data_IF_457449427123
#
_entry.id   IF_457449427123
#
_cell.length_a   1.000
_cell.length_b   1.000
_cell.length_c   1.000
_cell.angle_alpha   90.00
_cell.angle_beta   90.00
_cell.angle_gamma   90.00
#
_symmetry.space_group_name_H-M   'P 1'
#
loop_
_entity.id
_entity.type
_entity.pdbx_description
1 polymer ?
#
# COMPACT_ATOMS: atom_id res chain seq x y z
N UNK A 1 -12.65 3.87 9.33
CA UNK A 1 -13.34 2.78 9.77
C UNK A 1 -14.94 3.12 8.67
N UNK A 2 -15.45 2.48 8.46
CA UNK A 2 -16.94 2.32 7.85
C UNK A 2 -17.57 3.65 8.52
N UNK A 3 -18.55 4.74 8.26
CA UNK A 3 -19.55 5.05 9.15
C UNK A 3 -20.03 4.56 9.77
N UNK A 4 -20.86 3.56 9.39
CA UNK A 4 -22.37 3.01 10.21
C UNK A 4 -21.22 1.81 11.40
N UNK A 5 -20.34 1.33 11.12
CA UNK A 5 -19.14 1.16 12.22
C UNK A 5 -19.23 2.05 13.24
N UNK A 6 -18.58 3.25 13.52
CA UNK A 6 -18.13 4.27 14.24
C UNK A 6 -19.78 4.84 14.65
N UNK A 7 -20.41 4.97 13.94
CA UNK A 7 -21.32 6.02 14.59
C UNK A 7 -22.52 4.53 15.61
N UNK A 8 -21.92 3.36 15.34
CA UNK A 8 -22.77 2.50 16.45
C UNK A 8 -22.12 2.21 17.52
N UNK A 9 -20.28 2.45 17.32
CA UNK A 9 -20.05 2.88 18.67
C UNK A 9 -20.12 3.91 19.77
N UNK A 10 -20.76 5.20 18.71
CA UNK A 10 -21.74 6.22 19.52
C UNK A 10 -22.54 5.92 20.30
N UNK A 11 -23.18 4.50 19.92
CA UNK A 11 -24.72 4.04 20.19
C UNK A 11 -25.45 4.56 19.38
N UNK A 12 -25.37 5.27 18.40
CA UNK A 12 -26.17 5.52 17.54
C UNK A 12 -26.83 4.67 16.82
N UNK A 13 -28.57 4.36 16.74
CA UNK A 13 -29.35 3.20 16.57
C UNK A 13 -29.17 3.38 15.08
N UNK A 14 -29.37 2.31 14.06
CA UNK A 14 -29.03 2.01 12.80
C UNK A 14 -30.24 3.07 11.97
N UNK A 15 -31.56 2.70 12.67
CA UNK A 15 -32.74 3.60 12.51
C UNK A 15 -32.03 5.26 11.94
N UNK A 16 -31.69 6.03 13.54
CA UNK A 16 -31.41 7.31 13.61
C UNK A 16 -30.20 7.44 12.87
N UNK A 17 -29.12 6.15 12.34
CA UNK A 17 -28.36 6.96 11.32
C UNK A 17 -29.03 6.96 9.95
N UNK A 18 -29.75 5.82 9.09
CA UNK A 18 -30.55 6.45 8.33
C UNK A 18 -31.03 7.75 7.87
N UNK A 19 -32.01 8.25 9.11
CA UNK A 19 -33.01 9.32 9.08
C UNK A 19 -31.76 10.35 9.07
N UNK A 20 -30.80 10.58 9.75
CA UNK A 20 -29.76 11.19 9.72
C UNK A 20 -29.06 11.81 8.14
N UNK A 21 -28.48 10.04 7.59
CA UNK A 21 -28.22 10.50 5.94
C UNK A 21 -29.24 11.10 5.33
N UNK A 22 -30.55 10.45 5.46
CA UNK A 22 -31.68 11.13 4.81
C UNK A 22 -31.89 12.61 4.74
N UNK A 23 -31.69 13.16 5.66
CA UNK A 23 -32.15 14.81 6.71
C UNK A 23 -30.62 15.61 6.11
N UNK A 24 -29.55 14.60 5.37
CA UNK A 24 -27.72 15.29 5.14
C UNK A 24 -27.73 15.86 6.76
N UNK A 25 -27.93 15.19 7.74
CA UNK A 25 -27.38 15.85 8.89
C UNK A 25 -26.02 14.93 9.54
N UNK A 26 -25.79 14.02 8.69
CA UNK A 26 -23.98 13.52 8.39
C UNK A 26 -22.90 14.60 7.53
N UNK A 27 -22.11 14.93 7.83
CA UNK A 27 -20.98 15.83 7.39
C UNK A 27 -19.62 15.37 7.85
N UNK A 28 -18.68 15.05 6.70
CA UNK A 28 -17.22 14.57 6.41
C UNK A 28 -16.89 15.52 5.96
N UNK A 29 -15.71 16.54 6.46
CA UNK A 29 -15.09 17.38 5.78
C UNK A 29 -16.18 18.76 5.21
N UNK A 30 -16.81 18.73 6.13
CA UNK A 30 -18.33 20.02 5.80
C UNK A 30 -19.34 19.38 4.46
N UNK A 31 -19.28 18.14 3.73
CA UNK A 31 -19.73 17.36 2.56
C UNK A 31 -20.46 16.59 3.20
N UNK A 32 -22.06 16.68 2.74
CA UNK A 32 -22.58 15.56 2.89
C UNK A 32 -22.55 13.88 2.70
N UNK A 33 -22.38 13.26 3.73
CA UNK A 33 -21.72 11.96 3.56
C UNK A 33 -22.64 11.16 2.71
N UNK A 34 -22.12 10.31 1.66
CA UNK A 34 -22.79 9.80 0.65
C UNK A 34 -23.41 8.36 0.66
N UNK A 35 -23.12 7.81 1.77
CA UNK A 35 -23.35 6.72 2.31
C UNK A 35 -22.82 6.01 3.64
N UNK A 36 -23.84 5.02 4.05
CA UNK A 36 -23.47 4.88 5.94
C UNK A 36 -22.09 4.05 5.72
N UNK A 37 -22.13 3.02 4.67
CA UNK A 37 -20.63 2.86 4.01
C UNK A 37 -19.86 3.49 3.55
N UNK A 38 -19.38 4.53 3.95
CA UNK A 38 -18.13 5.26 3.30
C UNK A 38 -17.47 5.15 4.57
N UNK A 39 -15.55 5.00 4.06
CA UNK A 39 -15.07 4.61 5.20
C UNK A 39 -14.72 6.34 5.73
N UNK A 40 -14.64 6.36 7.07
CA UNK A 40 -14.29 7.63 7.52
C UNK A 40 -12.90 8.01 8.85
N UNK A 41 -12.47 8.54 9.31
CA UNK A 41 -11.20 8.58 10.08
C UNK A 41 -10.95 9.92 10.25
N UNK A 42 -11.44 10.11 11.74
CA UNK A 42 -11.66 11.12 12.50
C UNK A 42 -10.28 11.50 12.97
N UNK A 43 -8.90 11.23 13.38
CA UNK A 43 -7.75 11.65 13.11
C UNK A 43 -7.16 12.61 11.42
N UNK A 44 -8.34 12.40 10.65
CA UNK A 44 -8.01 13.00 9.37
C UNK A 44 -8.97 13.97 8.98
N UNK A 45 -10.19 13.50 9.22
CA UNK A 45 -11.10 13.91 8.76
C UNK A 45 -12.36 14.67 9.39
N UNK A 46 -12.61 15.72 9.78
CA UNK A 46 -14.01 16.41 10.15
C UNK A 46 -15.28 15.21 9.88
N UNK A 47 -15.63 14.47 11.18
CA UNK A 47 -17.10 14.05 11.28
C UNK A 47 -18.33 14.97 11.84
N UNK A 48 -19.22 15.16 11.60
CA UNK A 48 -20.33 16.12 12.14
C UNK A 48 -21.52 14.89 11.97
N UNK A 49 -22.08 14.69 13.44
CA UNK A 49 -23.46 13.98 13.20
C UNK A 49 -24.61 14.85 13.99
N UNK A 50 -25.55 15.22 12.84
CA UNK A 50 -26.73 16.28 13.94
C UNK A 50 -26.06 17.42 14.89
N UNK A 51 -24.86 18.13 14.14
CA UNK A 51 -24.49 19.35 14.54
C UNK A 51 -23.45 18.97 15.82
N UNK A 52 -22.89 17.72 15.93
CA UNK A 52 -22.18 17.66 16.90
C UNK A 52 -20.88 16.78 16.19
N UNK A 53 -19.61 17.02 16.68
CA UNK A 53 -18.51 16.88 16.28
C UNK A 53 -18.30 15.45 16.92
N UNK A 54 -17.38 14.25 15.70
CA UNK A 54 -17.39 13.36 16.21
C UNK A 54 -15.79 12.94 16.45
N UNK A 55 -15.12 12.68 17.47
CA UNK A 55 -13.77 12.29 17.44
C UNK A 55 -13.33 11.02 18.32
N UNK A 56 -12.05 10.76 17.97
CA UNK A 56 -11.48 9.28 18.93
C UNK A 56 -11.41 8.59 18.23
N UNK A 57 -11.63 7.94 16.86
CA UNK A 57 -11.77 7.25 16.05
C UNK A 57 -10.34 7.26 15.23
N UNK A 58 -9.16 7.45 15.23
CA UNK A 58 -8.29 7.78 14.62
C UNK A 58 -7.54 5.88 14.32
N UNK A 59 -7.00 6.05 12.83
CA UNK A 59 -5.84 5.03 12.79
C UNK A 59 -4.49 4.97 12.65
N UNK A 60 -3.53 4.21 12.40
CA UNK A 60 -2.13 4.26 12.70
C UNK A 60 -1.63 3.86 11.11
N UNK A 61 -1.02 4.82 10.60
CA UNK A 61 -0.31 4.75 9.65
C UNK A 61 1.18 4.86 9.84
N UNK A 62 1.74 3.68 8.83
CA UNK A 62 3.06 3.95 9.60
C UNK A 62 3.82 3.57 8.33
N UNK A 63 5.35 3.86 7.45
CA UNK A 63 5.98 3.42 6.52
C UNK A 63 7.34 2.97 7.28
N UNK A 64 7.46 1.81 6.83
CA UNK A 64 8.07 0.93 7.23
C UNK A 64 9.35 0.28 5.95
N UNK A 65 10.73 0.60 6.38
CA UNK A 65 11.56 0.60 5.47
C UNK A 65 11.99 -1.43 5.62
N UNK A 66 11.32 -2.47 5.12
CA UNK A 66 11.60 -3.92 5.35
C UNK A 66 12.78 -4.03 4.42
N UNK A 67 13.49 -4.97 5.90
CA UNK A 67 14.52 -5.45 5.53
C UNK A 67 14.71 -6.36 4.58
N UNK A 68 16.16 -6.99 4.25
CA UNK A 68 15.66 -8.65 3.53
C UNK A 68 16.17 -9.63 4.62
N UNK A 69 14.88 -10.88 4.47
CA UNK A 69 14.88 -11.80 5.46
C UNK A 69 13.70 -11.74 6.52
N UNK A 70 13.19 -10.86 6.53
CA UNK A 70 12.26 -11.05 7.15
C UNK A 70 10.81 -10.76 6.32
N UNK A 71 9.94 -11.84 6.41
CA UNK A 71 8.48 -11.72 6.55
C UNK A 71 7.29 -10.81 6.36
N UNK A 72 6.67 -10.68 5.42
CA UNK A 72 5.19 -10.01 5.56
C UNK A 72 4.29 -10.79 5.76
N UNK A 73 4.19 -10.96 7.08
CA UNK A 73 2.71 -11.79 7.76
C UNK A 73 2.62 -10.59 8.76
N UNK A 74 1.54 -11.19 9.87
CA UNK A 74 1.09 -10.48 11.13
C UNK A 74 2.01 -11.43 12.25
N UNK A 75 1.59 -13.04 12.09
CA UNK A 75 2.82 -13.92 12.75
C UNK A 75 3.40 -15.08 11.95
N UNK A 76 4.14 -15.47 12.45
CA UNK A 76 5.29 -16.37 11.39
C UNK A 76 5.54 -17.71 13.12
N UNK A 77 5.60 -18.61 12.68
CA UNK A 77 6.12 -19.51 13.65
C UNK A 77 7.56 -19.73 13.55
N UNK A 78 8.82 -19.29 12.46
CA UNK A 78 9.89 -19.87 12.18
C UNK A 78 10.55 -18.94 11.38
N UNK A 79 9.98 -17.93 11.53
CA UNK A 79 10.90 -16.68 11.02
C UNK A 79 10.44 -15.37 11.34
N UNK A 80 11.59 -14.14 11.37
CA UNK A 80 11.04 -12.89 11.60
C UNK A 80 10.12 -12.40 11.13
N UNK A 81 9.06 -11.48 11.13
CA UNK A 81 7.78 -10.71 10.59
C UNK A 81 8.28 -9.77 10.78
N UNK A 82 7.41 -8.47 9.61
CA UNK A 82 7.92 -6.90 9.79
C UNK A 82 7.01 -6.50 11.23
N UNK A 83 6.03 -6.86 12.01
CA UNK A 83 5.28 -6.60 13.18
C UNK A 83 6.79 -6.84 13.98
N UNK A 84 7.52 -8.05 14.31
CA UNK A 84 8.16 -8.18 15.00
C UNK A 84 9.61 -6.75 15.21
N UNK A 85 9.72 -6.08 13.94
CA UNK A 85 10.07 -5.11 14.22
C UNK A 85 9.87 -4.05 14.45
N UNK A 86 8.30 -3.96 14.97
CA UNK A 86 7.87 -2.40 15.55
C UNK A 86 7.89 -3.07 17.60
N UNK A 87 7.97 -1.71 18.20
CA UNK A 87 7.37 -1.83 19.16
C UNK A 87 6.25 -2.29 19.71
N UNK A 88 6.47 -2.75 21.11
CA UNK A 88 5.60 -3.52 21.75
C UNK A 88 3.83 -2.71 21.77
N UNK A 89 4.07 -1.31 22.23
CA UNK A 89 2.44 -0.55 21.89
C UNK A 89 2.14 0.07 20.54
N UNK A 90 3.02 -0.49 19.65
CA UNK A 90 2.54 -0.78 18.28
C UNK A 90 1.84 -1.79 17.91
N UNK A 91 2.18 -3.35 18.18
CA UNK A 91 1.80 -4.48 17.68
C UNK A 91 0.48 -4.53 18.08
N UNK A 92 -0.23 -4.43 17.67
CA UNK A 92 -1.44 -4.92 17.62
C UNK A 92 -2.10 -5.89 16.47
N UNK A 93 -3.22 -6.68 16.80
CA UNK A 93 -3.67 -7.77 16.16
C UNK A 93 -4.36 -7.29 15.00
N UNK A 94 -4.86 -5.92 14.77
CA UNK A 94 -5.69 -5.26 13.68
C UNK A 94 -4.60 -4.27 12.95
N UNK A 95 -3.45 -4.05 13.30
CA UNK A 95 -2.19 -3.82 12.42
C UNK A 95 -1.97 -4.70 11.17
N UNK A 96 -1.36 -4.32 10.00
CA UNK A 96 -1.35 -4.97 8.97
C UNK A 96 -0.48 -4.55 7.85
N UNK A 97 0.28 -5.52 6.95
CA UNK A 97 0.62 -4.66 5.80
C UNK A 97 -0.44 -4.41 4.40
N UNK A 98 0.00 -3.38 4.12
CA UNK A 98 -0.37 -2.87 2.88
C UNK A 98 0.14 -3.74 1.98
N UNK A 99 -0.62 -4.30 1.21
CA UNK A 99 0.50 -5.83 0.16
C UNK A 99 1.71 -6.54 1.10
N UNK A 100 2.15 -6.62 0.10
CA UNK A 100 3.48 -7.65 0.54
C UNK A 100 4.73 -7.82 -0.56
N UNK A 101 5.99 -7.69 0.47
CA UNK A 101 6.86 -7.86 -0.31
C UNK A 101 7.58 -9.42 0.31
N UNK A 102 8.43 -10.21 -0.73
CA UNK A 102 8.73 -11.20 -0.70
C UNK A 102 9.75 -11.07 0.55
N UNK A 103 10.25 -12.25 0.92
CA UNK A 103 11.49 -12.37 2.31
C UNK A 103 12.69 -11.59 1.62
N UNK A 104 13.26 -11.88 0.97
CA UNK A 104 14.19 -11.20 0.31
C UNK A 104 14.20 -9.73 -0.58
N UNK A 105 12.85 -9.28 -0.64
CA UNK A 105 13.16 -8.07 -1.38
C UNK A 105 12.84 -7.04 -0.29
N UNK A 106 13.41 -5.80 0.05
CA UNK A 106 13.52 -4.76 0.60
C UNK A 106 12.73 -3.68 0.53
N UNK A 107 12.45 -2.57 1.34
CA UNK A 107 11.95 -1.28 0.74
C UNK A 107 10.30 -0.99 1.41
N UNK A 108 9.81 0.12 0.55
CA UNK A 108 8.32 0.68 1.41
C UNK A 108 8.17 -0.56 1.63
N UNK A 109 7.20 0.12 2.57
CA UNK A 109 6.42 -0.96 2.98
C UNK A 109 5.04 0.01 4.13
N UNK A 110 3.97 0.17 3.48
CA UNK A 110 2.79 0.65 4.23
C UNK A 110 2.30 -0.53 5.56
N UNK A 111 1.89 -0.02 6.88
CA UNK A 111 1.41 -0.58 7.29
C UNK A 111 0.12 0.11 7.89
N UNK A 112 -1.28 -0.39 8.62
CA UNK A 112 -2.17 0.70 8.83
C UNK A 112 -3.34 -0.86 9.71
N UNK A 113 -3.92 -0.48 10.74
CA UNK A 113 -5.33 -0.67 11.03
C UNK A 113 -6.88 -0.40 10.41
N UNK A 114 -6.53 0.70 8.97
CA UNK A 114 -7.29 1.26 9.09
C UNK A 114 -7.92 -0.11 7.46
N UNK A 115 -8.40 -1.15 7.66
CA UNK A 115 -9.25 -2.66 6.85
C UNK A 115 -9.16 -1.76 5.53
N UNK A 116 -10.52 -1.13 5.37
CA UNK A 116 -11.38 -0.41 4.31
C UNK A 116 -10.02 0.16 3.24
N UNK A 117 -9.31 1.22 4.01
CA UNK A 117 -8.31 2.04 3.17
C UNK A 117 -7.17 0.98 2.54
N UNK A 118 -6.34 0.07 3.29
CA UNK A 118 -6.04 -1.14 3.08
C UNK A 118 -6.35 -1.84 1.61
N UNK A 119 -8.06 -2.43 2.02
CA UNK A 119 -8.60 -3.40 0.70
C UNK A 119 -8.46 -2.19 -0.37
N UNK A 120 -9.04 -0.80 -0.33
CA UNK A 120 -9.05 0.20 -1.82
C UNK A 120 -7.61 -0.08 -2.14
N UNK A 121 -6.67 0.31 -1.82
CA UNK A 121 -4.98 0.75 -2.24
C UNK A 121 -4.60 -0.90 -2.95
N UNK A 122 -4.99 -1.87 -2.85
CA UNK A 122 -4.73 -3.32 -3.01
C UNK A 122 -5.75 -3.47 -4.19
N UNK A 123 -6.65 -3.16 -4.38
CA UNK A 123 -7.88 -3.95 -4.94
C UNK A 123 -7.52 -3.51 -6.70
N UNK A 124 -7.26 -4.27 -7.29
CA UNK A 124 -7.08 -4.10 -9.25
C UNK A 124 -7.44 -2.99 -10.04
N UNK A 125 -9.06 -2.80 -9.34
CA UNK A 125 -9.95 -1.52 -9.80
C UNK A 125 -9.10 0.32 -9.65
N UNK A 126 -8.06 -0.14 -8.62
CA UNK A 126 -7.32 1.27 -8.43
C UNK A 126 -6.09 1.38 -9.12
N UNK A 127 -5.45 0.47 -9.29
CA UNK A 127 -4.43 0.40 -10.17
C UNK A 127 -3.36 1.30 -9.43
N UNK A 128 -3.27 0.88 -8.34
CA UNK A 128 -1.88 1.64 -7.65
C UNK A 128 -0.74 1.38 -8.02
N UNK A 129 0.34 1.91 -8.96
CA UNK A 129 1.66 1.28 -9.40
C UNK A 129 2.59 1.30 -8.15
N UNK A 130 3.41 0.27 -8.81
CA UNK A 130 4.37 0.08 -7.27
C UNK A 130 6.06 -0.06 -8.30
N UNK A 131 6.62 0.86 -7.74
CA UNK A 131 8.31 1.09 -8.26
C UNK A 131 9.17 0.23 -7.39
N UNK A 132 9.99 -0.07 -8.32
CA UNK A 132 11.32 -0.95 -8.10
C UNK A 132 12.42 -0.52 -8.40
N UNK A 133 13.81 -0.34 -7.62
CA UNK A 133 15.16 -0.54 -8.49
C UNK A 133 14.94 -2.08 -8.21
N UNK A 134 15.49 -2.38 -9.12
CA UNK A 134 16.01 -3.92 -9.92
C UNK A 134 17.69 -4.25 -10.10
N UNK A 135 18.39 -5.07 -9.67
CA UNK A 135 19.31 -5.47 -9.71
C UNK A 135 19.71 -6.83 -10.54
N UNK A 136 19.92 -7.10 -11.75
CA UNK A 136 20.20 -8.64 -12.40
C UNK A 136 21.05 -8.69 -12.92
N UNK A 137 21.60 -10.57 -13.23
CA UNK A 137 23.01 -10.82 -13.21
C UNK A 137 23.37 -10.75 -14.96
N UNK A 138 22.84 -9.62 -15.70
CA UNK A 138 23.13 -9.76 -17.24
C UNK A 138 22.99 -8.58 -17.48
N UNK A 139 23.25 -8.42 -19.04
CA UNK A 139 22.85 -6.86 -19.57
C UNK A 139 21.25 -7.19 -20.07
N UNK A 140 20.89 -5.24 -19.84
CA UNK A 140 19.38 -4.91 -20.25
C UNK A 140 20.03 -4.35 -21.61
N UNK A 141 18.75 -4.28 -22.31
CA UNK A 141 18.86 -3.57 -23.97
C UNK A 141 17.40 -2.67 -23.72
N UNK A 142 17.60 -1.98 -25.13
CA UNK A 142 16.40 -1.24 -25.60
C UNK A 142 15.23 -2.54 -25.66
N UNK A 143 15.71 -3.44 -26.37
CA UNK A 143 14.59 -4.87 -26.77
C UNK A 143 13.78 -4.90 -25.63
N UNK A 144 14.58 -5.00 -24.01
CA UNK A 144 14.11 -5.88 -22.69
C UNK A 144 13.09 -4.45 -22.18
N UNK A 145 13.52 -3.31 -22.91
CA UNK A 145 12.73 -1.82 -22.44
C UNK A 145 10.89 -2.30 -23.48
N UNK A 146 10.95 -2.21 -24.11
CA UNK A 146 9.53 -2.67 -25.50
C UNK A 146 8.96 -4.22 -24.82
N UNK A 147 9.71 -5.30 -24.44
CA UNK A 147 9.42 -6.38 -23.72
C UNK A 147 8.50 -6.28 -23.03
N UNK A 148 8.92 -5.43 -21.99
CA UNK A 148 8.29 -4.95 -20.65
C UNK A 148 6.69 -4.00 -20.67
N UNK A 149 7.18 -3.13 -22.10
CA UNK A 149 6.16 -2.41 -22.30
C UNK A 149 4.79 -2.55 -22.85
N UNK A 150 5.17 -4.08 -23.88
CA UNK A 150 3.85 -5.28 -24.60
C UNK A 150 3.43 -5.76 -23.60
N UNK A 151 4.06 -5.95 -22.26
CA UNK A 151 3.43 -7.05 -21.33
C UNK A 151 4.52 -8.43 -21.49
N UNK A 152 4.65 -8.73 -20.21
CA UNK A 152 5.84 -10.11 -20.00
C UNK A 152 4.88 -11.12 -20.33
N UNK A 153 5.27 -12.04 -20.53
CA UNK A 153 4.64 -13.68 -20.70
C UNK A 153 5.35 -14.50 -19.68
N UNK A 154 4.95 -14.90 -19.00
CA UNK A 154 5.45 -15.59 -17.71
C UNK A 154 5.95 -17.19 -18.38
N UNK A 155 6.84 -17.62 -17.82
CA UNK A 155 7.33 -19.23 -18.37
C UNK A 155 5.97 -20.33 -18.09
N UNK A 156 5.05 -20.37 -17.43
CA UNK A 156 3.81 -20.75 -16.85
C UNK A 156 2.57 -20.76 -18.08
N UNK A 157 3.15 -19.17 -18.95
CA UNK A 157 1.92 -18.56 -19.76
C UNK A 157 1.27 -17.78 -18.76
N UNK A 158 1.46 -17.55 -18.08
CA UNK A 158 0.83 -16.09 -17.11
C UNK A 158 0.95 -14.62 -17.90
N UNK A 159 -0.14 -14.09 -18.20
CA UNK A 159 0.33 -12.66 -18.90
C UNK A 159 0.58 -11.71 -18.09
N UNK A 160 1.46 -10.85 -17.80
CA UNK A 160 1.30 -9.77 -17.26
C UNK A 160 0.92 -8.33 -18.08
N UNK A 161 0.47 -7.23 -16.90
CA UNK A 161 0.10 -6.17 -17.87
C UNK A 161 1.28 -5.10 -18.39
N UNK A 162 1.48 -4.19 -19.13
CA UNK A 162 2.59 -3.41 -19.76
C UNK A 162 2.83 -2.94 -18.49
N UNK A 163 4.79 -3.27 -18.56
CA UNK A 163 5.48 -2.31 -17.24
C UNK A 163 5.81 -1.50 -17.70
N UNK A 164 6.62 -0.52 -16.97
CA UNK A 164 7.49 0.66 -17.34
C UNK A 164 9.48 0.12 -16.76
N UNK A 165 9.86 0.31 -18.13
CA UNK A 165 11.29 -0.09 -17.24
C UNK A 165 11.77 0.74 -18.25
N UNK A 166 13.21 1.17 -16.84
CA UNK A 166 14.47 2.28 -17.33
C UNK A 166 15.52 1.61 -16.61
N UNK A 167 16.57 1.52 -17.86
CA UNK A 167 17.69 1.02 -17.79
C UNK A 167 18.70 2.05 -16.86
N UNK A 168 19.29 1.88 -15.71
CA UNK A 168 20.04 2.89 -15.43
C UNK A 168 21.48 1.96 -15.66
N UNK A 169 21.66 1.39 -15.29
CA UNK A 169 23.07 0.59 -16.03
C UNK A 169 23.16 -0.37 -16.76
N UNK A 170 23.90 -0.82 -17.93
CA UNK A 170 23.96 -2.21 -18.33
C UNK A 170 25.36 -2.69 -18.53
N UNK A 171 25.73 -4.06 -17.44
CA UNK A 171 26.62 -4.65 -18.21
C UNK A 171 26.61 -6.13 -18.31
N UNK A 172 27.48 -7.00 -18.43
CA UNK A 172 27.48 -8.38 -18.75
C UNK A 172 27.01 -9.00 -17.61
N UNK A 173 27.86 -8.44 -16.69
CA UNK A 173 27.49 -9.21 -15.11
C UNK A 173 26.37 -8.65 -14.51
N UNK A 174 26.58 -7.62 -14.20
CA UNK A 174 25.23 -6.79 -13.17
C UNK A 174 24.47 -5.27 -14.35
N UNK A 175 23.41 -5.09 -13.99
CA UNK A 175 22.52 -4.35 -14.59
C UNK A 175 21.81 -4.04 -13.43
N UNK A 176 21.67 -2.57 -13.43
CA UNK A 176 20.57 -1.66 -12.58
C UNK A 176 19.45 -1.03 -13.34
N UNK A 177 18.11 -1.42 -13.19
CA UNK A 177 17.25 -0.92 -13.19
C UNK A 177 15.78 -0.12 -12.43
N UNK A 178 15.28 0.67 -12.97
CA UNK A 178 14.00 0.70 -12.13
C UNK A 178 12.45 0.10 -13.06
N UNK A 179 11.64 -0.55 -12.49
CA UNK A 179 10.63 -1.00 -13.00
C UNK A 179 9.06 -0.68 -11.87
N UNK A 180 8.32 -0.04 -12.85
CA UNK A 180 6.96 0.20 -12.38
C UNK A 180 6.15 -0.76 -12.89
N UNK A 181 5.49 -1.50 -11.98
CA UNK A 181 3.91 -2.13 -12.23
C UNK A 181 2.46 -1.54 -11.39
N UNK A 182 1.93 -1.75 -12.48
CA UNK A 182 0.35 -1.39 -11.89
C UNK A 182 -0.37 -2.98 -11.24
N UNK A 183 0.10 -3.58 -11.08
CA UNK A 183 -0.53 -4.89 -10.23
C UNK A 183 0.44 -5.93 -9.61
N UNK A 184 0.25 -7.19 -8.88
CA UNK A 184 0.74 -7.20 -7.88
C UNK A 184 1.01 -9.12 -7.86
N UNK A 185 1.56 -9.83 -9.08
CA UNK A 185 1.15 -11.52 -9.34
C UNK A 185 2.55 -12.03 -8.00
N UNK A 186 2.30 -13.19 -7.82
CA UNK A 186 2.84 -13.85 -7.22
C UNK A 186 4.36 -13.88 -7.80
N UNK A 187 5.80 -13.45 -6.87
CA UNK A 187 6.87 -13.15 -7.84
C UNK A 187 7.20 -12.32 -8.38
N UNK A 188 6.07 -11.41 -9.22
CA UNK A 188 5.72 -11.14 -10.43
C UNK A 188 7.25 -10.54 -10.95
N UNK A 189 8.14 -9.19 -10.51
CA UNK A 189 9.22 -8.74 -10.93
C UNK A 189 9.97 -9.71 -11.20
N UNK A 190 10.42 -10.76 -10.25
CA UNK A 190 11.51 -11.43 -10.93
C UNK A 190 11.09 -12.84 -11.30
N UNK A 191 9.61 -12.68 -11.74
CA UNK A 191 9.25 -14.05 -12.72
C UNK A 191 9.63 -12.76 -14.12
N UNK A 192 9.31 -11.77 -14.57
CA UNK A 192 9.08 -10.83 -15.66
C UNK A 192 10.60 -10.94 -16.33
N UNK A 193 11.47 -10.80 -15.43
CA UNK A 193 13.05 -10.53 -15.63
C UNK A 193 13.76 -12.02 -15.86
N UNK A 194 12.97 -12.92 -15.51
CA UNK A 194 13.28 -14.98 -15.32
C UNK A 194 12.68 -14.75 -17.12
N UNK A 195 11.56 -14.13 -17.66
CA UNK A 195 10.92 -14.78 -18.95
C UNK A 195 11.83 -13.99 -19.64
N UNK A 196 12.84 -12.96 -19.49
CA UNK A 196 13.81 -12.33 -20.54
C UNK A 196 14.85 -12.43 -20.48
N UNK A 197 15.41 -13.53 -19.65
CA UNK A 197 16.57 -14.19 -19.46
C UNK A 197 17.59 -14.38 -18.59
N UNK A 198 17.25 -13.42 -17.82
CA UNK A 198 17.67 -12.34 -16.65
C UNK A 198 17.50 -12.65 -14.90
N UNK A 199 18.30 -12.84 -14.18
CA UNK A 199 18.03 -13.22 -12.38
C UNK A 199 18.18 -11.97 -12.25
N UNK A 200 16.78 -11.96 -10.93
CA UNK A 200 17.14 -10.37 -10.05
C UNK A 200 17.92 -11.12 -9.23
N UNK A 201 19.20 -10.46 -8.51
CA UNK A 201 20.16 -10.73 -7.13
C UNK A 201 19.66 -9.57 -6.38
N UNK A 202 18.94 -8.44 -6.55
CA UNK A 202 18.58 -7.37 -5.45
C UNK A 202 16.99 -6.86 -6.08
N UNK A 203 16.05 -6.75 -5.15
CA UNK A 203 15.01 -6.05 -5.41
C UNK A 203 14.48 -5.17 -4.17
N UNK A 204 14.42 -3.59 -4.81
CA UNK A 204 13.71 -2.62 -3.40
C UNK A 204 12.82 -1.81 -3.64
N UNK A 205 11.74 -2.19 -3.48
CA UNK A 205 10.28 -1.11 -3.56
C UNK A 205 10.42 0.45 -3.46
N UNK A 206 10.15 0.99 -3.67
CA UNK A 206 10.68 2.81 -3.45
C UNK A 206 9.90 3.28 -3.52
N UNK A 207 8.97 2.98 -4.30
CA UNK A 207 7.26 4.05 -4.38
C UNK A 207 6.31 2.93 -4.38
N UNK A 208 5.22 3.53 -3.65
CA UNK A 208 3.50 2.83 -3.67
C UNK A 208 3.17 3.50 -3.73
N UNK A 209 2.06 3.48 -5.21
CA UNK A 209 1.36 4.72 -5.36
C UNK A 209 2.67 6.07 -5.38
N UNK A 210 1.67 7.39 -4.95
CA UNK A 210 2.01 8.61 -4.60
C UNK A 210 2.96 8.52 -3.33
N UNK A 211 3.15 7.49 -2.68
CA UNK A 211 3.99 7.48 -1.49
C UNK A 211 5.73 6.65 -1.98
N UNK A 212 6.80 7.51 -1.53
CA UNK A 212 8.27 7.35 -1.66
C UNK A 212 8.31 6.56 -0.58
N UNK A 213 9.53 5.91 -0.56
CA UNK A 213 10.82 5.79 0.59
C UNK A 213 11.20 6.75 0.89
N UNK A 214 11.37 6.78 1.97
CA UNK A 214 12.22 8.34 2.73
C UNK A 214 13.71 7.59 2.67
N UNK A 215 14.55 8.40 2.23
CA UNK A 215 15.86 8.17 2.13
C UNK A 215 16.40 7.77 3.21
N UNK A 216 16.37 9.36 4.19
CA UNK A 216 16.55 8.58 5.73
C UNK A 216 16.13 7.64 6.60
N UNK A 217 15.10 6.87 6.41
CA UNK A 217 15.07 5.41 7.21
C UNK A 217 15.37 4.34 6.70
N UNK A 218 16.39 3.78 7.62
CA UNK A 218 17.08 2.92 7.48
C UNK A 218 16.04 1.77 7.39
N UNK A 219 16.75 0.28 6.92
CA UNK A 219 16.61 -0.81 6.92
C UNK A 219 16.29 -1.17 8.15
N UNK A 220 15.03 -1.88 8.06
CA UNK A 220 14.33 -2.08 9.63
C UNK A 220 13.65 -1.32 10.47
N UNK A 221 14.21 0.02 9.95
CA UNK A 221 13.54 1.10 10.84
C UNK A 221 11.83 1.44 10.19
N UNK A 222 11.21 2.12 10.88
CA UNK A 222 9.92 3.08 10.69
C UNK A 222 9.59 4.37 11.07
N UNK A 223 8.82 4.74 10.82
CA UNK A 223 8.55 5.92 11.22
C UNK A 223 6.67 6.05 10.88
N UNK A 224 5.81 7.08 11.42
CA UNK A 224 4.16 7.29 11.28
C UNK A 224 4.73 8.26 9.74
N UNK A 225 3.48 7.88 8.90
CA UNK A 225 3.78 8.94 7.66
C UNK A 225 3.38 10.66 8.68
N UNK A 226 3.56 11.38 7.71
CA UNK A 226 3.86 12.69 7.73
C UNK A 226 2.08 13.13 7.19
N UNK A 227 2.64 15.13 7.56
CA UNK A 227 1.16 15.69 7.00
C UNK A 227 0.78 15.60 5.49
N UNK A 228 2.04 15.27 4.78
CA UNK A 228 1.93 15.43 3.22
C UNK A 228 1.06 13.80 3.21
N UNK A 229 1.91 13.18 3.24
CA UNK A 229 1.45 11.50 3.08
C UNK A 229 0.09 11.37 3.76
N UNK A 230 -0.06 11.85 4.85
CA UNK A 230 -1.42 11.76 5.53
C UNK A 230 -2.69 12.69 4.78
N UNK A 231 -2.44 13.68 4.10
CA UNK A 231 -3.00 14.07 3.24
C UNK A 231 -3.53 13.79 1.99
N UNK A 232 -2.55 12.86 1.27
CA UNK A 232 -2.80 11.62 0.54
C UNK A 232 -3.71 10.17 0.76
N UNK A 233 -3.92 10.01 2.10
CA UNK A 233 -4.36 9.31 3.21
C UNK A 233 -6.30 9.67 2.55
N UNK A 234 -6.05 11.03 3.18
CA UNK A 234 -7.46 11.98 3.38
C UNK A 234 -8.08 11.95 1.72
N UNK A 235 -7.04 11.96 0.79
CA UNK A 235 -8.01 12.18 -0.10
C UNK A 235 -8.28 10.72 -1.08
N UNK A 236 -8.14 9.72 -0.75
CA UNK A 236 -8.22 8.46 -0.75
C UNK A 236 -9.67 8.19 -0.27
N UNK A 237 -9.76 8.55 1.22
CA UNK A 237 -10.89 8.33 1.99
C UNK A 237 -12.21 9.04 1.30
N UNK A 238 -12.00 10.32 0.60
CA UNK A 238 -12.53 11.84 0.13
C UNK A 238 -13.17 10.51 -1.40
N UNK A 239 -12.41 10.26 -1.78
CA UNK A 239 -12.83 9.48 -3.20
C UNK A 239 -13.75 8.43 -3.20
N UNK A 240 -13.57 7.01 -2.07
CA UNK A 240 -14.31 6.34 -1.77
C UNK A 240 -15.59 6.70 -1.34
N UNK A 241 -16.34 7.78 -1.31
CA UNK A 241 -17.25 8.02 -0.82
C UNK A 241 -18.60 8.17 -2.03
#
# INVERSE_FOLDING_TARGET
MRLDRLLAQEKISRKGMKQALLKKEILVDGQVASSLSQNVDTGLQELIFQGKRIQGYEHTYLMLHKPNGVVTASKDKKLPTVMDLLPQHLQSDQLYAIGRLDRDTTGLLLLTDNGPLGFQLLHPQYHVDKTYRVEVNGPLTSDHIQQFKDGIVFLDGTVCKPAQLEILSSSPGISKATITISEGKFHQVKKMFLSVGVKVTALKRTHFGPWSLDDNLQEGDYRHLNSQELAIIRDFLRKSG
#
